data_IF_750101156483
#
_entry.id   IF_750101156483
#
_cell.length_a   1.000
_cell.length_b   1.000
_cell.length_c   1.000
_cell.angle_alpha   90.00
_cell.angle_beta   90.00
_cell.angle_gamma   90.00
#
_symmetry.space_group_name_H-M   'P 1'
#
loop_
_entity.id
_entity.type
_entity.pdbx_description
1 polymer ?
#
# COMPACT_ATOMS: atom_id res chain seq x y z
N UNK A 1 2.86 3.25 6.33
CA UNK A 1 2.45 2.03 6.47
C UNK A 1 0.77 2.19 7.22
N UNK A 2 0.51 3.01 8.13
CA UNK A 2 -0.66 3.46 9.00
C UNK A 2 -1.87 3.32 7.97
N UNK A 3 -1.52 4.45 6.86
CA UNK A 3 -3.07 4.27 5.97
C UNK A 3 -3.58 2.88 5.20
N UNK A 4 -2.46 2.57 5.11
CA UNK A 4 -2.74 0.99 4.24
C UNK A 4 -3.39 0.04 5.26
N UNK A 5 -3.35 -0.10 6.71
CA UNK A 5 -3.66 -0.73 7.59
C UNK A 5 -5.10 -0.21 7.59
N UNK A 6 -5.39 0.84 7.70
CA UNK A 6 -6.79 1.79 7.91
C UNK A 6 -7.65 1.57 6.91
N UNK A 7 -7.03 1.10 6.09
CA UNK A 7 -7.43 1.09 4.54
C UNK A 7 -8.43 -0.39 4.68
N UNK A 8 -7.19 -1.31 5.35
CA UNK A 8 -7.77 -2.66 5.24
C UNK A 8 -8.83 -3.17 6.40
N UNK A 9 -8.50 -1.95 7.60
CA UNK A 9 -9.51 -2.49 8.78
C UNK A 9 -11.13 -1.83 8.00
N UNK A 10 -10.80 -0.69 8.02
CA UNK A 10 -12.36 -0.39 7.31
C UNK A 10 -13.30 -1.54 6.88
N UNK A 11 -13.01 -2.46 6.02
CA UNK A 11 -13.56 -3.14 5.69
C UNK A 11 -13.34 -4.68 5.46
N UNK A 12 -14.42 -5.79 6.01
CA UNK A 12 -13.82 -7.07 5.73
C UNK A 12 -13.48 -8.11 4.64
N UNK A 13 -12.29 -8.43 4.57
CA UNK A 13 -12.03 -8.77 3.05
C UNK A 13 -11.02 -8.00 2.28
N UNK A 14 -11.09 -6.93 2.47
CA UNK A 14 -9.89 -6.26 2.17
C UNK A 14 -8.92 -6.59 1.81
N UNK A 15 -7.60 -6.99 2.58
CA UNK A 15 -6.46 -7.80 3.10
C UNK A 15 -6.63 -8.61 2.05
N UNK A 16 -7.96 -9.84 2.39
CA UNK A 16 -7.52 -10.88 0.94
C UNK A 16 -7.59 -10.66 -0.24
N UNK A 17 -8.62 -9.29 -0.55
CA UNK A 17 -8.69 -9.25 -1.99
C UNK A 17 -7.56 -8.79 -2.35
N UNK A 18 -6.87 -7.20 -1.68
CA UNK A 18 -5.36 -7.14 -1.60
C UNK A 18 -3.87 -7.81 -2.45
N UNK A 19 -4.14 -8.84 -1.09
CA UNK A 19 -3.21 -10.01 -1.42
C UNK A 19 -3.52 -10.66 -2.82
N UNK A 20 -4.78 -11.68 -3.01
CA UNK A 20 -5.26 -11.54 -4.56
C UNK A 20 -4.95 -11.09 -5.40
N UNK A 21 -5.25 -10.15 -5.78
CA UNK A 21 -4.68 -8.61 -6.60
C UNK A 21 -3.07 -8.84 -6.97
N UNK A 22 -2.11 -8.79 -5.81
CA UNK A 22 -0.68 -8.53 -5.78
C UNK A 22 -0.36 -9.79 -5.56
N UNK A 23 -1.10 -11.14 -5.97
CA UNK A 23 -0.24 -12.25 -6.53
C UNK A 23 0.13 -12.59 -5.20
N UNK A 24 -0.31 -12.26 -3.95
CA UNK A 24 0.93 -12.64 -2.48
C UNK A 24 -0.38 -12.99 -1.65
N UNK A 25 0.38 -13.46 -0.55
CA UNK A 25 -0.29 -13.97 1.10
C UNK A 25 -0.59 -12.51 1.64
N UNK A 26 -1.97 -12.69 2.15
CA UNK A 26 -2.57 -11.97 3.53
C UNK A 26 -1.84 -11.70 4.50
N UNK A 27 -0.88 -12.57 4.96
CA UNK A 27 -0.05 -12.32 5.48
C UNK A 27 1.58 -12.00 5.62
N UNK A 28 2.13 -11.86 4.04
CA UNK A 28 3.34 -11.05 3.55
C UNK A 28 3.13 -9.31 3.62
N UNK A 29 1.25 -9.17 3.69
CA UNK A 29 1.19 -7.92 3.60
C UNK A 29 1.16 -7.03 4.83
N UNK A 30 0.79 -8.35 5.83
CA UNK A 30 0.97 -7.86 7.44
C UNK A 30 2.37 -7.79 7.92
N UNK A 31 3.49 -8.74 7.17
CA UNK A 31 4.92 -8.39 7.63
C UNK A 31 6.01 -7.75 6.85
N UNK A 32 4.92 -6.94 6.16
CA UNK A 32 5.55 -5.19 5.98
C UNK A 32 5.60 -4.45 6.54
N UNK A 33 6.70 -3.79 6.97
CA UNK A 33 7.66 -2.96 8.04
C UNK A 33 6.75 -1.44 6.96
N UNK A 34 7.27 -2.03 5.63
CA UNK A 34 7.00 -0.54 4.40
C UNK A 34 6.83 -1.65 3.29
N UNK A 35 5.46 -0.91 1.95
CA UNK A 35 5.67 -1.49 0.88
C UNK A 35 6.48 -1.57 0.31
N UNK A 36 6.84 -2.67 -0.58
CA UNK A 36 8.23 -2.67 -1.22
C UNK A 36 7.91 -1.96 -2.58
N UNK A 37 9.21 -1.23 -2.59
CA UNK A 37 8.94 -0.41 -3.80
C UNK A 37 8.62 -0.45 -5.34
N UNK A 38 9.05 -2.46 -5.64
CA UNK A 38 8.22 -2.71 -6.84
C UNK A 38 6.73 -2.65 -7.12
N UNK A 39 6.26 -2.89 -5.86
CA UNK A 39 4.43 -2.90 -5.27
C UNK A 39 3.70 -1.74 -5.15
N UNK A 40 4.43 -0.83 -4.47
CA UNK A 40 3.77 0.64 -4.50
C UNK A 40 3.02 1.24 -5.54
N UNK A 41 3.49 1.03 -6.11
CA UNK A 41 2.67 1.98 -7.56
C UNK A 41 0.98 1.22 -7.61
N UNK A 42 1.33 -0.53 -7.63
CA UNK A 42 -0.10 -1.72 -7.52
C UNK A 42 -0.46 -1.13 -6.68
N UNK A 43 -0.25 -1.17 -5.34
CA UNK A 43 -1.04 -0.82 -4.04
C UNK A 43 -1.92 0.38 -4.10
N UNK A 44 -1.24 1.78 -4.84
CA UNK A 44 -1.89 2.52 -4.76
C UNK A 44 -3.28 2.96 -5.66
N UNK A 45 -2.31 2.03 -6.76
CA UNK A 45 -3.78 1.78 -7.78
C UNK A 45 -4.77 1.37 -7.49
N UNK A 46 -4.48 -0.21 -6.33
CA UNK A 46 -6.17 -0.63 -5.69
C UNK A 46 -6.85 -0.37 -4.66
N UNK A 47 -5.66 0.39 -3.78
CA UNK A 47 -6.26 1.12 -2.20
C UNK A 47 -6.45 2.34 -2.82
N UNK A 48 -6.45 2.97 -3.82
CA UNK A 48 -6.83 4.64 -4.31
C UNK A 48 -5.83 5.45 -3.37
N UNK A 49 -4.70 4.81 -2.50
CA UNK A 49 -3.90 5.26 -1.51
C UNK A 49 -2.56 6.12 -2.61
N UNK A 50 -2.21 7.51 -2.20
CA UNK A 50 -1.14 7.72 -3.05
C UNK A 50 0.37 7.16 -2.56
N UNK A 51 1.03 6.87 -3.45
CA UNK A 51 2.24 5.90 -2.92
C UNK A 51 3.68 7.04 -2.44
N UNK A 52 3.35 8.24 -2.54
CA UNK A 52 4.15 8.87 -1.75
C UNK A 52 3.61 8.70 0.30
N UNK A 53 2.69 8.27 0.07
CA UNK A 53 1.36 8.23 1.71
C UNK A 53 2.60 7.19 2.21
N UNK A 54 2.16 5.63 0.39
CA UNK A 54 2.33 4.68 1.09
C UNK A 54 3.77 4.31 1.55
N UNK A 55 4.90 5.33 0.48
CA UNK A 55 6.20 5.01 0.90
C UNK A 55 6.71 6.45 0.44
N UNK A 56 6.83 7.53 1.79
CA UNK A 56 7.14 8.68 2.07
C UNK A 56 9.23 8.70 1.85
N UNK A 57 9.75 7.77 1.93
CA UNK A 57 10.78 8.09 2.23
C UNK A 57 11.34 7.54 0.25
N UNK A 58 10.89 6.69 -0.48
CA UNK A 58 11.19 6.85 -1.91
C UNK A 58 10.42 8.52 -2.63
N UNK A 59 9.64 9.00 -2.02
CA UNK A 59 9.01 10.41 -2.77
C UNK A 59 9.37 11.20 -2.16
N UNK A 60 10.42 11.23 -0.87
CA UNK A 60 10.88 12.83 -0.33
C UNK A 60 12.12 13.42 -1.12
N UNK A 61 11.72 14.31 -1.68
CA UNK A 61 12.03 15.29 -2.62
C UNK A 61 11.61 15.23 -3.78
N UNK A 62 10.40 14.64 -3.96
CA UNK A 62 9.57 14.80 -5.12
C UNK A 62 8.61 16.13 -4.97
N UNK A 63 8.98 16.85 -4.79
CA UNK A 63 8.24 18.28 -4.87
C UNK A 63 7.03 17.93 -5.74
N UNK A 64 5.88 17.78 -4.91
CA UNK A 64 4.61 17.55 -6.42
C UNK A 64 4.26 19.35 -6.50
N UNK A 65 4.84 19.94 -7.34
CA UNK A 65 4.65 21.31 -8.10
C UNK A 65 2.74 20.76 -8.43
N UNK A 66 2.00 21.32 -7.65
CA UNK A 66 0.71 21.69 -8.23
C UNK A 66 0.55 22.63 -8.07
#
# INVERSE_FOLDING_TARGET
>A
MEQLLEWIRAERGRLTALASSLGITPSAILQWDEVPAGRVRRVADLTDIPPSILRPDLYEGMETVQ
#
